data_IF_866237166389
#
_entry.id   IF_866237166389
#
_cell.length_a   1.000
_cell.length_b   1.000
_cell.length_c   1.000
_cell.angle_alpha   90.00
_cell.angle_beta   90.00
_cell.angle_gamma   90.00
#
_symmetry.space_group_name_H-M   'P 1'
#
loop_
_entity.id
_entity.type
_entity.pdbx_description
1 polymer ?
#
# COMPACT_ATOMS: atom_id res chain seq x y z
N UNK A 1 -8.63 -19.61 -101.10
CA UNK A 1 -9.99 -20.22 -101.15
C UNK A 1 -9.67 -20.71 -99.50
N UNK A 2 -10.72 -20.41 -98.21
CA UNK A 2 -10.82 -20.95 -97.04
C UNK A 2 -10.13 -21.94 -96.81
N UNK A 3 -9.62 -21.85 -95.13
CA UNK A 3 -10.55 -21.49 -93.94
C UNK A 3 -9.78 -21.60 -92.85
N UNK A 4 -9.75 -21.43 -91.92
CA UNK A 4 -10.27 -21.30 -90.17
C UNK A 4 -8.38 -21.56 -89.34
N UNK A 5 -8.67 -20.80 -88.49
CA UNK A 5 -8.21 -21.32 -87.12
C UNK A 5 -8.43 -22.03 -86.61
N UNK A 6 -8.28 -22.52 -85.62
CA UNK A 6 -8.51 -22.52 -84.17
C UNK A 6 -7.83 -22.54 -82.77
N UNK A 7 -7.52 -21.55 -81.74
CA UNK A 7 -8.05 -21.52 -80.74
C UNK A 7 -6.95 -21.96 -79.58
N UNK A 8 -6.94 -20.87 -78.76
CA UNK A 8 -6.56 -21.58 -77.03
C UNK A 8 -5.37 -22.06 -76.73
N UNK A 9 -4.81 -21.02 -75.78
CA UNK A 9 -4.23 -21.23 -74.31
C UNK A 9 -3.27 -20.43 -74.01
N UNK A 10 -3.51 -19.14 -73.22
CA UNK A 10 -3.72 -19.20 -71.90
C UNK A 10 -2.51 -19.17 -71.36
N UNK A 11 -2.17 -18.07 -70.59
CA UNK A 11 -0.90 -17.66 -69.44
C UNK A 11 -1.34 -15.99 -69.10
N UNK A 12 -2.44 -15.80 -67.95
CA UNK A 12 -2.55 -14.82 -67.40
C UNK A 12 -1.16 -14.24 -66.29
N UNK A 13 0.20 -14.00 -66.11
CA UNK A 13 0.12 -13.66 -64.84
C UNK A 13 -0.06 -11.99 -64.20
N UNK A 14 -0.90 -11.97 -63.80
CA UNK A 14 -1.27 -10.79 -63.00
C UNK A 14 -0.84 -11.06 -61.59
N UNK A 15 0.82 -10.07 -61.38
CA UNK A 15 0.92 -9.79 -60.15
C UNK A 15 0.37 -9.41 -58.74
N UNK A 16 -0.62 -10.06 -58.43
CA UNK A 16 -0.82 -9.68 -57.12
C UNK A 16 0.25 -8.99 -56.19
N UNK A 17 0.51 -7.99 -56.41
CA UNK A 17 0.61 -6.93 -55.40
C UNK A 17 0.12 -6.72 -53.76
N UNK A 18 0.24 -7.60 -53.04
CA UNK A 18 -0.09 -8.06 -51.87
C UNK A 18 0.58 -6.78 -50.59
N UNK A 19 -0.06 -5.78 -50.36
CA UNK A 19 0.26 -4.58 -49.29
C UNK A 19 0.22 -5.78 -48.28
N UNK A 20 1.01 -5.85 -47.95
CA UNK A 20 0.91 -6.38 -46.20
C UNK A 20 1.28 -4.84 -45.87
N UNK A 21 0.12 -4.78 -45.27
CA UNK A 21 0.04 -3.43 -43.68
C UNK A 21 0.43 -4.25 -43.03
N UNK A 22 1.76 -3.57 -42.39
CA UNK A 22 2.47 -3.76 -41.54
C UNK A 22 1.55 -3.13 -40.07
N UNK A 23 0.39 -3.79 -39.75
CA UNK A 23 -0.04 -3.41 -38.06
C UNK A 23 0.97 -3.47 -37.42
N UNK A 24 1.80 -2.34 -37.14
CA UNK A 24 2.27 -1.88 -35.80
C UNK A 24 1.18 -2.24 -35.05
N UNK A 25 1.75 -3.40 -33.96
CA UNK A 25 0.80 -3.77 -32.78
C UNK A 25 1.93 -2.50 -31.85
N UNK A 26 0.49 -1.52 -31.36
CA UNK A 26 0.54 -0.88 -30.32
C UNK A 26 1.44 -1.67 -29.25
N UNK A 27 2.42 -1.63 -28.55
CA UNK A 27 2.71 -2.02 -27.32
C UNK A 27 2.33 -1.90 -26.13
N UNK A 28 1.37 -2.97 -26.15
CA UNK A 28 0.98 -3.01 -24.69
C UNK A 28 2.25 -2.25 -23.99
N UNK A 29 1.51 -1.12 -23.10
CA UNK A 29 2.01 -0.28 -22.40
C UNK A 29 1.93 -1.18 -20.61
N UNK A 30 2.44 -2.21 -20.73
CA UNK A 30 2.51 -3.07 -19.43
C UNK A 30 4.31 -3.51 -19.28
N UNK A 31 4.74 -2.73 -18.69
CA UNK A 31 6.12 -3.51 -18.29
C UNK A 31 6.36 -4.97 -18.62
N UNK A 32 7.29 -5.00 -19.17
CA UNK A 32 7.65 -6.76 -18.95
C UNK A 32 7.37 -7.20 -17.52
N UNK A 33 6.70 -8.26 -17.66
CA UNK A 33 6.68 -8.79 -16.30
C UNK A 33 7.64 -9.39 -15.19
N UNK A 34 9.12 -8.97 -15.75
CA UNK A 34 10.09 -8.97 -14.92
C UNK A 34 11.00 -7.30 -14.48
N UNK A 35 10.35 -6.49 -14.51
CA UNK A 35 10.37 -5.43 -14.64
C UNK A 35 9.98 -4.46 -12.99
N UNK A 36 10.80 -4.50 -12.11
CA UNK A 36 10.54 -3.87 -10.88
C UNK A 36 10.20 -2.34 -11.18
N UNK A 37 9.44 -1.93 -10.27
CA UNK A 37 9.14 -0.06 -10.29
C UNK A 37 10.64 0.41 -9.78
N UNK A 38 10.98 1.54 -10.36
CA UNK A 38 11.86 2.41 -9.67
C UNK A 38 11.46 3.61 -8.97
N UNK A 39 11.67 3.27 -7.59
CA UNK A 39 11.25 4.29 -6.53
C UNK A 39 11.90 5.70 -6.88
N UNK A 40 11.40 6.72 -6.00
CA UNK A 40 12.16 8.16 -5.63
C UNK A 40 12.40 9.30 -6.85
N UNK A 41 12.10 8.51 -8.24
CA UNK A 41 12.10 9.43 -9.33
C UNK A 41 10.58 10.11 -9.17
N UNK A 42 9.51 10.98 -8.43
CA UNK A 42 8.65 11.47 -8.00
C UNK A 42 7.53 11.35 -9.65
N UNK A 43 7.53 10.54 -10.47
CA UNK A 43 6.83 10.31 -11.76
C UNK A 43 5.81 9.62 -11.36
N UNK A 44 4.64 10.49 -11.39
CA UNK A 44 3.49 9.80 -11.17
C UNK A 44 2.73 8.69 -12.19
N UNK A 45 2.00 7.73 -11.90
CA UNK A 45 1.55 6.47 -12.42
C UNK A 45 -0.22 6.59 -11.84
N UNK A 46 -0.99 5.85 -12.71
CA UNK A 46 -2.49 6.27 -13.18
C UNK A 46 -2.76 5.24 -11.44
N UNK A 47 -3.76 5.55 -10.94
CA UNK A 47 -4.11 4.52 -9.83
C UNK A 47 -4.48 3.21 -10.59
N UNK A 48 -4.73 2.29 -9.51
CA UNK A 48 -5.31 0.90 -10.15
C UNK A 48 -5.51 -0.14 -9.11
N UNK A 49 -6.63 -0.85 -9.30
CA UNK A 49 -7.04 -1.77 -8.49
C UNK A 49 -8.26 -0.96 -7.32
N UNK A 50 -7.90 -1.14 -6.01
CA UNK A 50 -8.49 -0.82 -5.12
C UNK A 50 -7.79 0.49 -4.45
N UNK A 51 -6.93 1.29 -5.32
CA UNK A 51 -6.11 2.78 -4.76
C UNK A 51 -6.89 3.72 -5.50
N UNK A 52 -7.28 4.95 -4.81
CA UNK A 52 -7.92 6.14 -5.48
C UNK A 52 -7.27 7.38 -5.17
N UNK A 53 -7.22 8.59 -5.67
CA UNK A 53 -6.98 9.58 -5.41
C UNK A 53 -7.69 10.57 -5.49
N UNK A 54 -8.24 11.37 -4.65
CA UNK A 54 -9.44 12.38 -4.62
C UNK A 54 -7.98 13.45 -5.02
N UNK A 55 -8.15 14.16 -6.32
CA UNK A 55 -7.75 15.50 -6.47
C UNK A 55 -7.96 16.59 -5.81
N UNK A 56 -9.42 16.97 -4.93
CA UNK A 56 -10.00 18.12 -4.36
C UNK A 56 -9.43 17.86 -2.63
N UNK A 57 -9.05 16.62 -2.56
CA UNK A 57 -9.03 16.81 -1.01
C UNK A 57 -7.00 16.50 -1.02
N UNK A 58 -6.42 15.99 -2.06
CA UNK A 58 -5.46 15.53 -2.23
C UNK A 58 -5.08 13.99 -1.71
N UNK A 59 -6.36 13.25 -1.18
CA UNK A 59 -5.79 12.05 -0.16
C UNK A 59 -6.19 10.86 -1.48
N UNK A 60 -4.73 9.81 -1.19
CA UNK A 60 -4.52 8.70 -1.26
C UNK A 60 -5.60 8.31 -0.47
N UNK A 61 -6.86 7.25 -0.92
CA UNK A 61 -7.35 6.39 -0.20
C UNK A 61 -7.15 4.81 -0.76
N UNK A 62 -6.91 3.58 -0.02
CA UNK A 62 -7.03 2.45 -0.34
C UNK A 62 -7.82 1.27 0.61
N UNK A 63 -8.85 0.60 -0.09
CA UNK A 63 -9.31 -0.54 0.77
C UNK A 63 -9.22 -1.61 0.33
N UNK A 64 -8.00 -2.50 1.86
CA UNK A 64 -8.30 -3.63 1.88
C UNK A 64 -8.63 -4.97 0.74
N UNK A 65 -8.83 -6.14 0.67
CA UNK A 65 -9.42 -7.19 0.28
C UNK A 65 -10.84 -7.54 1.34
N UNK A 66 -10.41 -7.47 2.88
CA UNK A 66 -10.96 -7.87 4.34
C UNK A 66 -11.58 -6.57 4.59
N UNK A 67 -11.74 -5.19 4.00
CA UNK A 67 -12.70 -4.24 4.09
C UNK A 67 -11.85 -3.36 5.43
N UNK A 68 -10.77 -3.51 5.80
CA UNK A 68 -9.63 -2.04 5.91
C UNK A 68 -9.81 -0.91 5.29
N UNK A 69 -9.79 -0.06 5.68
CA UNK A 69 -9.55 1.21 4.91
C UNK A 69 -8.46 2.10 5.61
N UNK A 70 -7.59 2.36 4.30
CA UNK A 70 -6.50 3.07 4.48
C UNK A 70 -6.64 4.90 3.59
N UNK A 71 -6.53 5.99 4.74
CA UNK A 71 -6.23 7.19 3.97
C UNK A 71 -5.36 8.07 4.61
N UNK A 72 -4.43 8.19 3.29
CA UNK A 72 -3.27 9.04 3.98
C UNK A 72 -3.91 10.57 3.41
N UNK A 73 -3.32 12.00 4.06
CA UNK A 73 -3.38 12.93 3.82
C UNK A 73 -1.80 13.29 4.03
N UNK A 74 -0.98 14.52 2.64
CA UNK A 74 0.05 15.06 3.52
C UNK A 74 0.31 15.51 4.90
N UNK A 75 -0.86 16.49 5.19
CA UNK A 75 -0.46 16.83 6.21
C UNK A 75 -0.82 16.41 7.60
N UNK A 76 -1.78 15.23 7.05
CA UNK A 76 -2.17 14.78 8.88
C UNK A 76 -1.49 13.62 8.80
N UNK A 77 -1.34 13.04 7.78
CA UNK A 77 -0.58 11.75 8.11
C UNK A 77 -1.64 10.45 7.37
N UNK A 78 -1.91 9.13 7.93
CA UNK A 78 -2.88 8.43 7.90
C UNK A 78 -3.95 7.63 8.27
N UNK A 79 -4.80 7.48 8.76
CA UNK A 79 -6.08 6.94 9.15
C UNK A 79 -6.06 5.05 8.68
N UNK A 80 -6.24 4.40 9.56
CA UNK A 80 -6.93 3.44 9.28
C UNK A 80 -7.83 3.22 9.95
N UNK A 81 -8.58 2.05 9.30
CA UNK A 81 -10.22 2.01 10.12
C UNK A 81 -10.44 0.59 9.13
N UNK A 82 -11.91 0.01 9.50
CA UNK A 82 -12.32 -1.38 9.53
C UNK A 82 -13.57 -1.47 9.37
N UNK A 83 -14.22 -2.09 8.44
CA UNK A 83 -15.65 -2.30 8.09
C UNK A 83 -16.02 -3.39 9.04
N UNK A 84 -15.60 -4.06 9.68
CA UNK A 84 -15.92 -5.16 10.81
C UNK A 84 -16.16 -4.36 12.12
N UNK A 85 -15.90 -2.88 12.30
CA UNK A 85 -16.06 -2.09 13.56
C UNK A 85 -16.19 -0.95 13.37
N UNK A 86 -17.68 0.03 12.94
CA UNK A 86 -17.88 1.00 12.89
C UNK A 86 -17.14 1.97 13.86
N UNK A 87 -16.21 2.98 14.16
CA UNK A 87 -15.81 3.78 14.90
C UNK A 87 -14.42 3.53 15.14
N UNK A 88 -13.69 2.17 14.34
CA UNK A 88 -12.18 2.04 15.04
C UNK A 88 -11.40 3.24 14.24
N UNK A 89 -10.74 3.61 14.57
CA UNK A 89 -9.79 4.54 13.79
C UNK A 89 -8.18 4.32 14.59
N UNK A 90 -7.14 4.08 13.83
CA UNK A 90 -6.18 3.83 14.34
C UNK A 90 -5.28 5.46 13.83
N UNK A 91 -4.86 6.08 13.96
CA UNK A 91 -4.41 7.14 13.40
C UNK A 91 -2.71 7.48 13.72
N UNK A 92 -2.26 7.42 12.62
CA UNK A 92 -0.62 7.80 12.28
C UNK A 92 -0.40 9.14 11.81
N UNK A 93 0.50 10.08 12.63
CA UNK A 93 0.46 11.85 12.60
C UNK A 93 1.58 12.25 13.24
N UNK A 94 2.31 13.17 13.00
CA UNK A 94 3.39 13.86 13.52
C UNK A 94 3.96 14.75 12.72
N UNK A 95 4.68 15.98 12.90
CA UNK A 95 5.29 16.83 12.15
C UNK A 95 6.85 17.01 12.48
N UNK A 96 7.50 17.03 11.51
CA UNK A 96 9.27 17.30 11.67
C UNK A 96 8.89 18.80 10.91
N UNK A 97 10.80 19.74 11.42
CA UNK A 97 11.06 20.28 10.95
C UNK A 97 11.86 19.95 9.86
N UNK A 98 11.98 19.98 8.70
CA UNK A 98 12.99 19.38 7.47
C UNK A 98 13.48 20.68 6.76
N UNK A 99 15.04 21.05 7.27
CA UNK A 99 14.86 22.39 6.43
C UNK A 99 14.41 23.20 6.50
N UNK A 100 13.71 23.73 7.81
CA UNK A 100 12.67 25.06 7.24
C UNK A 100 11.14 24.74 6.66
N UNK A 101 10.92 23.26 6.51
CA UNK A 101 9.30 22.99 6.48
C UNK A 101 8.99 21.78 7.07
N UNK A 102 7.96 22.04 7.37
CA UNK A 102 7.24 21.47 8.48
C UNK A 102 6.38 20.27 7.42
N UNK A 103 6.78 19.31 7.56
CA UNK A 103 6.61 17.60 6.66
C UNK A 103 6.19 16.84 7.85
N UNK A 104 5.64 15.91 7.49
CA UNK A 104 4.64 14.67 8.21
C UNK A 104 6.44 13.88 8.69
N UNK A 105 5.60 13.30 10.06
CA UNK A 105 6.49 12.30 10.40
C UNK A 105 6.02 10.83 10.87
N UNK A 106 4.69 11.13 10.64
CA UNK A 106 4.02 9.60 11.50
C UNK A 106 4.39 8.59 12.41
N UNK A 107 4.90 9.54 13.45
CA UNK A 107 5.38 9.01 14.35
C UNK A 107 4.56 8.73 15.70
N UNK A 108 3.78 9.61 15.46
CA UNK A 108 2.32 9.42 16.92
C UNK A 108 1.56 8.65 16.28
N UNK A 109 1.26 7.32 17.04
CA UNK A 109 0.23 6.28 17.08
C UNK A 109 -0.99 6.76 18.03
N UNK A 110 -1.89 6.41 17.58
CA UNK A 110 -3.74 7.18 18.31
C UNK A 110 -4.94 6.13 18.38
N UNK A 111 -5.49 5.74 19.29
CA UNK A 111 -6.59 4.69 18.87
C UNK A 111 -7.42 5.72 19.54
N UNK A 112 -8.64 5.64 18.48
CA UNK A 112 -9.73 6.69 18.80
C UNK A 112 -9.33 7.71 19.65
N UNK A 113 -8.21 8.75 18.89
CA UNK A 113 -7.78 9.72 19.74
C UNK A 113 -7.07 9.64 20.51
N UNK A 114 -6.87 8.61 21.15
CA UNK A 114 -5.66 8.20 22.41
C UNK A 114 -4.52 8.09 21.63
N UNK A 115 -3.41 9.15 22.40
CA UNK A 115 -2.15 8.62 21.91
C UNK A 115 -1.70 7.40 22.72
N UNK A 116 -0.89 6.17 21.97
CA UNK A 116 -0.42 5.22 22.28
C UNK A 116 0.81 4.94 22.55
N UNK A 117 1.91 5.32 21.53
CA UNK A 117 3.11 5.46 21.17
C UNK A 117 3.40 6.10 20.38
N UNK A 118 4.98 6.48 20.51
CA UNK A 118 5.58 6.69 18.87
C UNK A 118 6.33 5.82 18.76
N UNK A 119 6.45 5.52 16.94
CA UNK A 119 7.24 4.53 16.46
C UNK A 119 8.50 4.21 16.95
N UNK A 120 8.93 3.12 16.57
CA UNK A 120 10.56 2.59 17.01
C UNK A 120 11.23 2.43 15.68
N UNK A 121 12.13 3.28 16.07
CA UNK A 121 13.07 3.33 14.68
C UNK A 121 12.40 3.82 13.03
N UNK A 122 12.97 3.23 12.06
CA UNK A 122 12.80 4.11 10.81
C UNK A 122 11.93 3.42 9.86
N UNK A 123 11.41 2.45 10.08
CA UNK A 123 10.27 1.18 9.54
C UNK A 123 9.25 1.00 10.41
N UNK A 124 7.94 1.03 9.93
CA UNK A 124 6.62 0.44 10.67
C UNK A 124 5.81 -0.29 10.11
N UNK A 125 4.95 -1.39 10.48
CA UNK A 125 4.50 -1.76 9.11
C UNK A 125 3.32 -2.46 10.19
N UNK A 126 1.69 -2.25 9.48
CA UNK A 126 0.42 -2.68 10.03
C UNK A 126 0.06 -3.77 9.17
N UNK A 127 -0.03 -5.04 9.80
CA UNK A 127 -0.44 -5.85 9.54
C UNK A 127 -2.03 -6.23 9.55
N UNK A 128 -2.87 -6.37 8.61
CA UNK A 128 -4.37 -6.25 8.71
C UNK A 128 -4.57 -8.01 8.73
N UNK A 129 -6.08 -7.79 9.32
CA UNK A 129 -6.50 -9.02 9.69
C UNK A 129 -6.92 -9.81 8.56
N UNK A 130 -6.79 -9.93 7.56
CA UNK A 130 -6.74 -10.27 5.99
C UNK A 130 -5.78 -10.24 5.40
N UNK A 131 -4.58 -10.09 5.81
CA UNK A 131 -3.22 -10.16 5.66
C UNK A 131 -2.62 -8.89 4.84
N UNK A 132 -3.30 -7.71 4.58
CA UNK A 132 -3.21 -7.01 3.64
C UNK A 132 -1.59 -6.58 4.68
N UNK A 133 -0.49 -5.53 4.03
CA UNK A 133 -0.12 -4.96 4.62
C UNK A 133 0.47 -3.12 4.25
N UNK A 134 0.55 -2.73 5.33
CA UNK A 134 0.68 -0.72 5.07
C UNK A 134 2.15 -0.94 5.93
N UNK A 135 3.13 -0.64 4.85
CA UNK A 135 4.41 -0.05 5.63
C UNK A 135 5.10 0.75 5.43
N UNK A 136 5.22 1.95 6.27
CA UNK A 136 5.99 3.13 5.46
C UNK A 136 7.47 3.92 6.20
N UNK A 137 8.21 4.37 5.96
CA UNK A 137 9.57 4.33 6.20
C UNK A 137 9.88 6.00 6.43
N UNK A 138 10.41 6.38 7.49
CA UNK A 138 11.16 7.62 7.37
C UNK A 138 12.72 7.67 7.69
N UNK A 139 13.08 9.54 8.13
CA UNK A 139 14.46 9.30 8.30
C UNK A 139 14.64 9.25 9.77
N UNK A 140 14.79 7.67 10.02
CA UNK A 140 15.01 7.56 11.57
C UNK A 140 13.10 7.72 11.90
N UNK A 141 13.50 7.23 13.60
CA UNK A 141 12.62 7.69 14.51
C UNK A 141 11.31 8.92 14.38
N UNK A 142 12.37 10.02 14.52
CA UNK A 142 11.49 11.15 14.37
C UNK A 142 11.59 12.20 13.44
N UNK A 143 12.02 11.80 12.27
CA UNK A 143 12.18 11.98 10.73
C UNK A 143 11.04 11.95 9.89
N UNK A 144 11.15 12.83 8.80
CA UNK A 144 10.31 13.07 7.74
C UNK A 144 9.93 11.88 7.04
N UNK A 145 8.87 11.27 7.12
CA UNK A 145 8.20 10.13 6.27
C UNK A 145 8.66 10.15 4.94
N UNK A 146 9.42 8.95 4.48
CA UNK A 146 9.75 9.04 3.07
C UNK A 146 8.78 8.34 1.80
N UNK A 147 8.47 7.47 2.75
CA UNK A 147 7.59 6.42 1.85
C UNK A 147 6.67 5.81 2.27
N UNK A 148 5.40 5.69 1.75
CA UNK A 148 4.23 4.76 1.95
C UNK A 148 3.80 3.01 0.83
N UNK A 149 4.32 1.62 1.37
CA UNK A 149 3.60 1.06 0.60
C UNK A 149 2.69 0.43 1.37
N UNK A 150 1.92 -0.27 0.15
CA UNK A 150 0.63 -1.40 0.56
C UNK A 150 1.01 -2.74 -0.34
N UNK A 151 0.84 -3.88 0.56
CA UNK A 151 0.72 -4.82 -0.10
C UNK A 151 -0.69 -5.31 0.40
N UNK A 152 -1.14 -6.17 -0.76
CA UNK A 152 -2.60 -6.78 -0.91
C UNK A 152 -3.42 -7.90 -1.70
N UNK A 153 -2.56 -9.00 -1.42
CA UNK A 153 -2.71 -10.10 -2.93
C UNK A 153 -1.86 -9.55 -4.04
N UNK A 154 -2.57 -9.48 -4.66
CA UNK A 154 -2.00 -9.24 -6.45
C UNK A 154 -1.94 -7.57 -6.37
N UNK A 155 -2.42 -7.02 -5.22
CA UNK A 155 -1.79 -5.12 -5.69
C UNK A 155 -0.64 -5.04 -4.63
N UNK A 156 0.22 -3.87 -5.45
CA UNK A 156 0.99 -3.27 -4.66
C UNK A 156 0.99 -1.43 -5.15
N UNK A 157 1.05 -0.97 -4.06
CA UNK A 157 1.26 0.46 -4.39
C UNK A 157 2.47 0.96 -3.33
N UNK A 158 2.96 2.10 -3.88
CA UNK A 158 4.30 3.02 -3.54
C UNK A 158 3.83 4.13 -3.75
N UNK A 159 4.00 5.06 -2.44
CA UNK A 159 3.64 6.29 -2.11
C UNK A 159 4.93 6.94 -1.61
N UNK A 160 5.62 8.23 -2.63
CA UNK A 160 6.60 8.84 -2.28
C UNK A 160 5.64 10.20 -1.27
N UNK A 161 6.74 10.07 -0.47
CA UNK A 161 5.53 11.29 0.95
C UNK A 161 6.28 12.46 0.34
N UNK A 162 7.42 12.65 -0.08
CA UNK A 162 8.13 14.13 0.07
C UNK A 162 7.75 14.83 -1.07
N UNK A 163 7.35 14.00 -2.57
CA UNK A 163 6.69 15.00 -3.96
C UNK A 163 5.54 14.39 -3.36
N UNK A 164 4.40 14.05 -2.68
CA UNK A 164 3.57 13.40 -2.70
C UNK A 164 2.70 12.77 -3.61
N UNK A 165 3.60 11.85 -4.24
CA UNK A 165 3.51 11.25 -5.62
C UNK A 165 3.09 9.44 -5.46
N UNK A 166 2.36 9.43 -5.96
CA UNK A 166 1.83 7.44 -6.48
C UNK A 166 2.66 7.21 -7.23
N UNK A 167 4.00 6.27 -7.18
CA UNK A 167 4.95 6.24 -7.68
C UNK A 167 4.89 4.53 -8.87
N UNK A 168 4.14 3.97 -7.75
CA UNK A 168 3.84 2.37 -8.43
C UNK A 168 2.41 2.27 -8.29
N UNK A 169 1.54 1.19 -8.96
CA UNK A 169 0.32 0.84 -8.60
C UNK A 169 -0.05 -0.30 -9.49
N UNK A 170 0.31 -1.43 -8.70
CA UNK A 170 0.52 -2.92 -9.59
C UNK A 170 -0.43 -3.59 -9.45
N UNK A 171 -1.09 -4.32 -10.29
CA UNK A 171 -2.01 -5.70 -10.13
C UNK A 171 -1.51 -6.70 -10.56
N UNK A 172 -0.85 -7.22 -10.11
CA UNK A 172 0.40 -8.87 -10.28
C UNK A 172 1.23 -9.33 -9.14
N UNK A 173 0.39 -10.30 -8.92
CA UNK A 173 0.91 -11.52 -7.35
C UNK A 173 2.01 -11.53 -7.16
N UNK A 174 2.93 -11.70 -8.45
CA UNK A 174 4.26 -11.78 -8.42
C UNK A 174 5.37 -11.23 -7.74
N UNK A 175 4.97 -10.11 -8.70
CA UNK A 175 5.58 -8.56 -8.64
C UNK A 175 5.12 -8.16 -7.02
N UNK A 176 4.01 -8.46 -6.70
CA UNK A 176 3.53 -7.73 -5.42
C UNK A 176 4.50 -8.16 -4.33
N UNK A 177 4.38 -9.66 -4.40
CA UNK A 177 4.93 -10.34 -3.85
C UNK A 177 6.81 -10.30 -3.40
N UNK A 178 7.22 -10.35 -4.40
CA UNK A 178 8.59 -9.95 -4.69
C UNK A 178 9.10 -9.06 -4.14
N UNK A 179 7.99 -7.77 -4.04
CA UNK A 179 8.16 -6.31 -3.83
C UNK A 179 7.95 -6.23 -1.77
N UNK A 180 6.95 -6.80 -1.49
CA UNK A 180 6.92 -7.26 -0.19
C UNK A 180 7.78 -8.35 0.22
N UNK A 181 8.20 -9.35 -0.10
CA UNK A 181 9.59 -10.35 0.56
C UNK A 181 10.92 -9.21 0.48
N UNK A 182 10.96 -8.34 -0.39
CA UNK A 182 12.40 -7.61 -0.52
C UNK A 182 12.03 -6.31 0.73
N UNK A 183 10.91 -5.74 0.93
CA UNK A 183 11.08 -4.31 1.94
C UNK A 183 10.92 -5.50 3.32
N UNK A 184 11.71 -4.97 4.10
CA UNK A 184 11.69 -4.82 5.25
C UNK A 184 10.50 -4.03 6.38
N UNK A 185 10.22 -4.91 7.27
CA UNK A 185 9.18 -4.58 8.10
C UNK A 185 9.14 -3.37 9.49
N UNK A 186 10.56 -3.50 9.71
CA UNK A 186 10.80 -2.83 10.80
C UNK A 186 10.04 -3.23 12.32
N UNK A 187 9.28 -2.04 12.56
CA UNK A 187 8.37 -2.57 13.81
C UNK A 187 7.73 -2.89 13.41
N UNK A 188 6.75 -4.24 13.93
CA UNK A 188 5.54 -4.56 13.06
C UNK A 188 4.38 -4.68 14.22
N UNK A 189 3.53 -4.21 13.66
CA UNK A 189 2.04 -4.44 14.58
C UNK A 189 0.71 -4.84 13.70
N UNK A 190 -0.16 -5.50 14.35
CA UNK A 190 -1.94 -5.09 13.65
C UNK A 190 -2.94 -5.15 14.83
N UNK A 191 -4.53 -5.46 14.53
CA UNK A 191 -5.03 -5.03 15.34
C UNK A 191 -6.03 -6.36 15.11
N UNK A 192 -6.82 -6.84 16.26
CA UNK A 192 -7.75 -7.93 16.11
C UNK A 192 -8.72 -8.08 16.89
N UNK A 193 -9.66 -8.42 16.04
CA UNK A 193 -11.61 -8.07 16.75
C UNK A 193 -11.86 -9.36 17.53
N UNK A 194 -11.75 -8.87 18.62
CA UNK A 194 -12.11 -10.15 20.05
C UNK A 194 -13.48 -10.15 20.09
N UNK A 195 -14.00 -11.61 20.11
CA UNK A 195 -15.75 -11.32 20.16
C UNK A 195 -15.62 -12.64 21.48
N UNK A 196 -16.56 -11.94 22.31
CA UNK A 196 -17.54 -12.61 23.23
C UNK A 196 -17.84 -14.23 23.12
N UNK A 197 -18.11 -15.21 23.63
CA UNK A 197 -18.86 -16.04 23.38
C UNK A 197 -19.64 -16.71 22.92
N UNK A 198 -20.95 -15.35 22.73
CA UNK A 198 -22.03 -15.72 22.15
C UNK A 198 -21.43 -14.88 20.04
N UNK A 199 -20.30 -14.76 20.32
CA UNK A 199 -20.05 -14.35 18.75
C UNK A 199 -19.92 -12.71 18.36
N UNK A 200 -20.25 -11.90 19.38
CA UNK A 200 -21.15 -10.85 19.26
C UNK A 200 -19.46 -10.00 19.24
N UNK A 201 -19.19 -8.98 19.10
CA UNK A 201 -17.45 -7.94 18.88
C UNK A 201 -18.08 -7.06 19.89
N UNK A 202 -16.69 -7.47 21.07
CA UNK A 202 -16.07 -7.09 22.37
C UNK A 202 -15.58 -5.74 22.72
N UNK A 203 -14.34 -6.04 21.67
CA UNK A 203 -13.28 -4.75 21.76
C UNK A 203 -12.31 -5.80 20.36
N UNK A 204 -11.78 -3.85 19.97
CA UNK A 204 -10.53 -4.35 19.55
C UNK A 204 -9.03 -3.96 20.12
N UNK A 205 -8.54 -5.38 19.98
CA UNK A 205 -7.12 -5.19 20.33
C UNK A 205 -5.55 -4.60 19.57
N UNK A 206 -5.41 -3.14 19.95
CA UNK A 206 -3.86 -3.06 18.98
C UNK A 206 -2.61 -3.65 19.40
N UNK A 207 -1.78 -4.36 18.73
CA UNK A 207 -0.78 -4.61 19.30
C UNK A 207 0.48 -5.13 18.30
N UNK A 208 1.36 -4.94 18.84
CA UNK A 208 3.13 -5.34 18.13
C UNK A 208 2.74 -6.76 18.42
N UNK A 209 3.37 -7.58 17.03
CA UNK A 209 3.78 -8.94 16.60
C UNK A 209 5.23 -9.38 16.80
N UNK A 210 5.51 -8.93 15.96
CA UNK A 210 7.08 -8.77 15.69
C UNK A 210 8.17 -7.72 15.02
N UNK A 211 9.45 -7.51 15.36
CA UNK A 211 10.44 -6.76 14.67
C UNK A 211 10.91 -7.46 13.78
N UNK A 212 11.09 -6.96 12.37
CA UNK A 212 11.91 -7.34 11.05
C UNK A 212 12.82 -6.24 10.38
N UNK A 213 14.48 -6.09 10.78
CA UNK A 213 14.75 -5.07 10.58
C UNK A 213 15.70 -5.41 9.20
N UNK A 214 15.35 -6.26 8.69
CA UNK A 214 16.06 -7.30 7.37
C UNK A 214 14.99 -8.14 6.86
N UNK A 215 14.50 -8.14 5.44
CA UNK A 215 13.74 -8.65 5.15
C UNK A 215 13.86 -10.75 5.04
N UNK A 216 12.68 -10.96 5.74
CA UNK A 216 12.69 -12.42 6.37
C UNK A 216 13.57 -12.47 7.51
N UNK A 217 14.22 -11.84 8.53
CA UNK A 217 14.80 -12.31 9.32
C UNK A 217 13.88 -11.60 10.89
N UNK A 218 12.83 -12.46 10.89
CA UNK A 218 11.58 -11.99 12.06
C UNK A 218 11.82 -12.06 13.34
N UNK A 219 11.98 -11.30 14.61
CA UNK A 219 12.18 -11.33 15.59
C UNK A 219 10.86 -11.57 16.44
N UNK A 220 9.86 -12.54 16.31
CA UNK A 220 8.81 -12.46 16.97
C UNK A 220 8.60 -12.24 18.42
N UNK A 221 7.33 -11.23 19.23
CA UNK A 221 7.24 -10.98 19.98
C UNK A 221 5.90 -9.93 19.79
N UNK A 222 4.97 -10.53 21.00
CA UNK A 222 3.22 -10.35 20.99
C UNK A 222 3.68 -9.23 21.94
N UNK A 223 3.37 -8.02 21.95
CA UNK A 223 2.83 -7.37 22.98
C UNK A 223 1.06 -6.41 22.49
N UNK A 224 0.81 -6.25 23.78
CA UNK A 224 -0.61 -5.72 23.90
C UNK A 224 -0.27 -4.12 24.03
N UNK A 225 -0.56 -3.70 23.19
CA UNK A 225 -0.69 -1.83 23.22
C UNK A 225 -1.46 -0.72 23.71
N UNK A 226 -2.97 -1.44 23.23
CA UNK A 226 -4.25 -0.85 23.44
C UNK A 226 -5.43 -1.74 23.39
N UNK A 227 -6.29 -1.30 24.10
CA UNK A 227 -7.57 -1.68 24.09
C UNK A 227 -8.72 -1.02 23.66
N UNK A 228 -9.51 -0.99 22.43
CA UNK A 228 -10.80 -0.17 21.87
C UNK A 228 -11.88 -1.06 22.37
N UNK A 229 -12.75 -0.54 23.43
CA UNK A 229 -13.90 -1.64 24.26
C UNK A 229 -15.47 -0.99 22.95
N UNK A 230 -16.39 -2.34 22.71
CA UNK A 230 -17.36 -1.57 21.76
C UNK A 230 -18.28 -0.63 22.57
N UNK A 231 -18.30 -0.91 24.12
CA UNK A 231 -19.32 -0.56 25.13
C UNK A 231 -18.35 -0.02 26.16
N UNK A 232 -17.78 1.32 26.80
CA UNK A 232 -18.84 2.36 25.85
C UNK A 232 -17.54 2.30 25.24
N UNK A 233 -17.94 2.91 23.65
CA UNK A 233 -17.03 3.09 22.22
C UNK A 233 -15.83 3.87 22.17
N UNK A 234 -15.82 5.04 22.63
CA UNK A 234 -14.43 5.93 23.20
C UNK A 234 -14.02 5.22 24.15
N UNK A 235 -13.97 4.07 25.04
CA UNK A 235 -13.18 3.69 26.03
C UNK A 235 -12.07 3.28 25.43
N UNK A 236 -10.52 3.63 25.81
CA UNK A 236 -9.72 3.31 25.19
C UNK A 236 -8.75 3.01 26.45
N UNK A 237 -8.14 1.58 26.92
CA UNK A 237 -7.46 1.43 27.90
C UNK A 237 -5.80 0.85 26.91
N UNK A 238 -4.89 2.23 27.50
CA UNK A 238 -3.41 1.97 27.10
C UNK A 238 -2.83 1.53 27.28
N UNK A 239 -1.90 0.34 27.70
CA UNK A 239 -1.03 -0.89 27.99
C UNK A 239 0.35 -0.20 27.54
N UNK A 240 0.80 0.58 27.09
CA UNK A 240 2.06 0.92 26.17
C UNK A 240 2.93 1.65 27.36
N UNK A 241 3.75 1.27 28.29
CA UNK A 241 4.64 2.03 28.94
C UNK A 241 5.87 2.00 28.37
N UNK A 242 5.86 3.83 27.92
CA UNK A 242 6.67 4.40 27.32
C UNK A 242 8.35 4.30 27.64
N UNK A 243 9.38 3.36 27.18
CA UNK A 243 10.08 3.34 27.92
C UNK A 243 11.15 4.91 28.05
N UNK A 244 10.92 5.68 27.20
CA UNK A 244 11.42 7.14 27.25
C UNK A 244 11.00 8.16 28.34
N UNK A 245 9.80 7.64 29.25
CA UNK A 245 9.33 8.20 29.94
C UNK A 245 9.29 7.82 31.67
N UNK A 246 10.27 6.92 31.44
CA UNK A 246 10.99 6.25 32.73
C UNK A 246 11.52 7.30 33.80
N UNK A 247 10.93 7.65 34.78
CA UNK A 247 11.49 8.57 35.43
C UNK A 247 12.82 7.87 36.26
N UNK A 248 13.69 8.90 35.66
CA UNK A 248 15.40 8.87 36.18
C UNK A 248 15.23 9.52 37.84
#
# INVERSE_FOLDING_TARGET
MEKKLPHLYLAAVLAAITLFSSCKKTKDSRPPDDEMPVYGTCQPVNATGRMQFTANSGDFTYTTSGGGHIKFNRKFGFVISHDSWPGFQLDCWGTVNSSGIMTNSANHESLNGKHIKDRVGSVRTIVFPDGAKLTWVADGEQGELKTISIYDGSESHHINARCYTLESSINNESITKRLDDAEADGETGSFEFIKTAAGEMDKVQYINIYQETTPGNRVNGRVLLAELFKNPPTQVNDYYDDPRLAAT
#
